data_IF_507931587721
#
_entry.id   IF_507931587721
#
_cell.length_a   1.000
_cell.length_b   1.000
_cell.length_c   1.000
_cell.angle_alpha   90.00
_cell.angle_beta   90.00
_cell.angle_gamma   90.00
#
_symmetry.space_group_name_H-M   'P 1'
#
loop_
_entity.id
_entity.type
_entity.pdbx_description
1 polymer ?
#
# COMPACT_ATOMS: atom_id res chain seq x y z
N UNK A 1 -27.07 7.33 9.70
CA UNK A 1 -25.99 6.90 10.32
C UNK A 1 -25.76 7.04 11.50
N UNK A 2 -26.12 5.58 12.31
CA UNK A 2 -25.75 5.38 13.29
C UNK A 2 -24.32 4.48 13.59
N UNK A 3 -23.44 5.80 13.82
CA UNK A 3 -21.99 5.09 14.49
C UNK A 3 -22.10 4.21 15.49
N UNK A 4 -22.33 2.93 15.57
CA UNK A 4 -21.90 1.78 16.35
C UNK A 4 -20.32 2.45 17.31
N UNK A 5 -20.62 2.82 18.40
CA UNK A 5 -19.92 2.79 19.38
C UNK A 5 -20.08 1.98 20.48
N UNK A 6 -20.18 0.73 19.89
CA UNK A 6 -19.25 -0.76 20.84
C UNK A 6 -18.02 -0.55 21.25
N UNK A 7 -18.07 -1.40 22.56
CA UNK A 7 -16.75 -1.55 23.19
C UNK A 7 -15.59 -2.38 22.40
N UNK A 8 -14.57 -1.90 22.27
CA UNK A 8 -13.65 -2.78 21.49
C UNK A 8 -13.95 -3.91 21.06
N UNK A 9 -14.65 -4.61 20.47
CA UNK A 9 -14.48 -6.21 20.13
C UNK A 9 -12.65 -6.44 20.11
N UNK A 10 -12.18 -7.21 21.65
CA UNK A 10 -11.41 -7.88 21.48
C UNK A 10 -11.29 -9.28 20.91
N UNK A 11 -10.28 -9.62 19.91
CA UNK A 11 -10.17 -10.56 19.63
C UNK A 11 -9.59 -11.99 20.87
N UNK A 12 -10.92 -13.00 20.24
CA UNK A 12 -11.09 -14.08 21.19
C UNK A 12 -9.19 -15.09 21.10
N UNK A 13 -8.96 -14.70 20.11
CA UNK A 13 -7.47 -15.34 20.16
C UNK A 13 -6.44 -14.69 19.43
N UNK A 14 -5.51 -14.48 19.93
CA UNK A 14 -3.97 -13.29 19.77
C UNK A 14 -2.68 -13.69 20.18
N UNK A 15 -2.50 -13.58 18.71
CA UNK A 15 -0.67 -14.11 18.47
C UNK A 15 0.23 -12.71 18.31
N UNK A 16 1.28 -12.54 18.69
CA UNK A 16 2.20 -11.34 18.44
C UNK A 16 3.69 -11.95 17.92
N UNK A 17 3.48 -11.89 16.19
CA UNK A 17 5.13 -12.41 16.10
C UNK A 17 6.10 -11.32 15.98
N UNK A 18 7.05 -11.62 16.83
CA UNK A 18 8.45 -10.55 16.67
C UNK A 18 9.52 -10.69 15.31
N UNK A 19 9.97 -10.02 15.44
CA UNK A 19 10.88 -10.44 14.10
C UNK A 19 11.68 -8.42 13.53
N UNK A 20 13.05 -8.59 13.31
CA UNK A 20 13.20 -7.39 12.86
C UNK A 20 13.28 -7.54 11.32
N UNK A 21 13.00 -8.45 10.44
CA UNK A 21 12.15 -8.48 8.99
C UNK A 21 11.08 -8.59 8.61
N UNK A 22 10.98 -7.03 8.20
CA UNK A 22 9.22 -7.03 8.07
C UNK A 22 8.86 -8.70 6.86
N UNK A 23 9.76 -8.40 5.48
CA UNK A 23 9.03 -9.35 4.79
C UNK A 23 8.71 -10.86 5.28
N UNK A 24 9.32 -11.00 6.31
CA UNK A 24 9.44 -12.62 7.05
C UNK A 24 8.58 -12.29 8.21
N UNK A 25 8.19 -11.07 9.21
CA UNK A 25 6.69 -10.91 9.71
C UNK A 25 5.47 -11.12 8.89
N UNK A 26 5.80 -10.76 7.48
CA UNK A 26 4.26 -10.53 6.69
C UNK A 26 4.11 -12.00 6.26
N UNK A 27 5.01 -13.07 5.68
CA UNK A 27 4.49 -14.14 5.66
C UNK A 27 4.57 -15.03 6.68
N UNK A 28 4.86 -15.23 7.55
CA UNK A 28 4.67 -15.49 8.92
C UNK A 28 3.32 -15.21 9.21
N UNK A 29 2.95 -14.10 9.52
CA UNK A 29 1.75 -13.72 9.52
C UNK A 29 0.89 -14.34 8.83
N UNK A 30 1.07 -14.43 7.82
CA UNK A 30 -0.03 -14.97 6.54
C UNK A 30 -0.03 -16.67 6.39
N UNK A 31 0.81 -17.26 6.88
CA UNK A 31 0.89 -18.90 7.40
C UNK A 31 0.49 -18.88 8.43
N UNK A 32 0.34 -17.89 9.62
CA UNK A 32 -0.65 -18.29 10.90
C UNK A 32 -1.72 -18.06 10.86
N UNK A 33 -1.91 -16.72 9.81
CA UNK A 33 -3.27 -16.34 9.62
C UNK A 33 -4.62 -18.00 8.84
N UNK A 34 -3.90 -18.21 7.94
CA UNK A 34 -4.60 -19.30 6.98
C UNK A 34 -4.46 -20.30 8.00
N UNK A 35 -3.56 -20.86 9.05
CA UNK A 35 -3.85 -21.73 10.06
C UNK A 35 -5.09 -21.47 11.12
N UNK A 36 -4.93 -20.60 11.22
CA UNK A 36 -6.24 -19.92 12.51
C UNK A 36 -7.63 -19.85 11.87
N UNK A 37 -7.25 -19.43 10.40
CA UNK A 37 -8.64 -19.81 9.52
C UNK A 37 -8.89 -20.80 9.30
N UNK A 38 -8.40 -21.54 9.34
CA UNK A 38 -8.38 -23.23 9.22
C UNK A 38 -9.52 -24.18 10.21
N UNK A 39 -9.22 -23.32 11.24
CA UNK A 39 -9.18 -24.25 12.73
C UNK A 39 -10.79 -24.17 12.35
N UNK A 40 -11.44 -25.12 13.16
CA UNK A 40 -12.91 -25.42 13.86
C UNK A 40 -13.18 -23.86 14.31
N UNK A 41 -14.43 -23.27 14.18
CA UNK A 41 -15.10 -22.61 15.23
C UNK A 41 -14.96 -21.01 14.65
N UNK A 42 -14.34 -20.93 14.17
CA UNK A 42 -13.30 -19.63 13.52
C UNK A 42 -14.25 -18.62 12.68
N UNK A 43 -14.45 -17.75 13.02
CA UNK A 43 -15.87 -16.75 12.41
C UNK A 43 -15.01 -15.89 11.00
N UNK A 44 -13.53 -15.34 11.57
CA UNK A 44 -13.02 -14.41 10.72
C UNK A 44 -11.60 -14.03 11.61
N UNK A 45 -10.52 -13.88 10.61
CA UNK A 45 -9.24 -14.11 10.86
C UNK A 45 -8.47 -12.59 10.39
N UNK A 46 -7.71 -11.97 10.69
CA UNK A 46 -6.82 -10.53 10.63
C UNK A 46 -5.59 -10.86 11.22
N UNK A 47 -4.34 -10.38 9.69
CA UNK A 47 -3.33 -10.17 10.26
C UNK A 47 -3.05 -8.48 10.05
N UNK A 48 -2.69 -7.91 10.66
CA UNK A 48 -2.07 -6.08 11.04
C UNK A 48 -1.30 -5.43 9.91
N UNK A 49 -0.03 -6.94 10.02
CA UNK A 49 1.11 -6.18 8.88
C UNK A 49 0.44 -7.12 7.25
N UNK A 50 0.12 -6.67 6.48
CA UNK A 50 -0.01 -6.98 5.17
C UNK A 50 0.21 -6.48 3.58
N UNK A 51 0.88 -6.70 3.17
CA UNK A 51 1.29 -6.98 2.28
C UNK A 51 0.11 -6.22 0.83
N UNK A 52 -0.89 -4.78 1.58
CA UNK A 52 -2.14 -4.58 0.89
C UNK A 52 -1.83 -3.56 0.15
N UNK A 53 -0.74 -3.16 -0.08
CA UNK A 53 -0.48 -1.96 -0.76
C UNK A 53 0.42 -1.94 -1.72
N UNK A 54 -0.25 -2.08 -2.95
CA UNK A 54 1.08 -1.76 -4.26
C UNK A 54 1.74 -0.13 -4.63
N UNK A 55 2.88 -0.31 -4.72
CA UNK A 55 3.16 1.03 -5.14
C UNK A 55 4.29 0.69 -6.61
N UNK A 56 4.06 1.47 -6.77
CA UNK A 56 4.78 2.05 -8.79
C UNK A 56 6.30 2.58 -8.25
N UNK A 57 7.38 1.76 -8.24
CA UNK A 57 8.79 2.64 -8.39
C UNK A 57 9.32 2.95 -9.37
N UNK A 58 9.99 4.20 -9.73
CA UNK A 58 10.73 4.35 -10.94
C UNK A 58 12.25 4.86 -10.27
N UNK A 59 12.70 3.97 -11.33
CA UNK A 59 14.08 3.79 -11.41
C UNK A 59 14.96 5.10 -11.95
N UNK A 60 15.19 6.10 -11.79
CA UNK A 60 15.61 6.99 -13.02
C UNK A 60 17.62 6.62 -13.07
N UNK A 61 17.43 6.43 -14.32
CA UNK A 61 19.13 5.99 -15.14
C UNK A 61 19.48 7.69 -15.03
N UNK A 62 20.01 8.00 -14.19
CA UNK A 62 20.91 9.41 -13.73
C UNK A 62 22.11 9.48 -14.67
N UNK A 63 22.63 8.62 -15.57
CA UNK A 63 24.38 8.46 -16.70
C UNK A 63 22.93 9.21 -17.62
N UNK A 64 21.59 8.17 -18.28
CA UNK A 64 21.38 8.49 -19.43
C UNK A 64 20.59 9.49 -19.52
N UNK A 65 20.21 10.50 -18.86
CA UNK A 65 19.32 11.50 -17.94
C UNK A 65 20.33 12.74 -18.51
N UNK A 66 21.78 12.75 -17.71
CA UNK A 66 22.76 13.57 -17.79
C UNK A 66 23.48 13.31 -19.35
N UNK A 67 23.52 12.46 -20.01
CA UNK A 67 24.05 12.44 -21.27
C UNK A 67 23.11 13.06 -22.32
N UNK A 68 21.70 13.19 -22.27
CA UNK A 68 20.67 13.45 -22.90
C UNK A 68 20.54 14.97 -22.28
N UNK A 69 20.73 15.59 -21.56
CA UNK A 69 21.18 16.93 -21.37
C UNK A 69 19.61 17.20 -20.79
N UNK A 70 19.07 16.25 -20.02
CA UNK A 70 17.90 16.57 -19.96
C UNK A 70 17.63 16.97 -17.91
N UNK A 71 16.71 16.91 -17.22
CA UNK A 71 16.95 17.14 -16.01
C UNK A 71 15.77 16.08 -15.32
N UNK A 72 16.36 15.88 -14.20
CA UNK A 72 15.70 14.32 -13.20
C UNK A 72 14.28 15.16 -12.89
N UNK A 73 14.61 16.46 -12.70
CA UNK A 73 13.33 17.17 -11.07
C UNK A 73 11.88 17.64 -12.44
N UNK A 74 12.75 17.63 -13.43
CA UNK A 74 11.29 17.94 -14.75
C UNK A 74 10.35 16.76 -15.30
N UNK A 75 11.28 15.44 -15.18
CA UNK A 75 10.84 14.03 -14.99
C UNK A 75 9.85 13.87 -13.70
N UNK A 76 10.13 14.03 -13.03
CA UNK A 76 9.37 14.03 -11.56
C UNK A 76 8.21 14.80 -11.58
N UNK A 77 8.53 15.94 -11.73
CA UNK A 77 7.30 16.85 -12.14
C UNK A 77 5.79 16.25 -12.65
N UNK A 78 6.60 16.35 -13.97
CA UNK A 78 5.49 15.34 -14.80
C UNK A 78 5.10 14.56 -14.38
N UNK A 79 6.00 12.96 -14.00
CA UNK A 79 4.90 12.20 -13.47
C UNK A 79 3.95 12.66 -12.03
N UNK A 80 4.38 13.47 -11.46
CA UNK A 80 3.52 13.88 -10.67
C UNK A 80 2.45 14.43 -10.59
N UNK A 81 2.77 15.45 -11.79
CA UNK A 81 1.21 16.19 -12.36
C UNK A 81 0.26 15.16 -13.26
N UNK A 82 0.97 13.83 -14.01
CA UNK A 82 0.48 13.29 -14.11
C UNK A 82 -0.55 12.54 -13.45
N UNK A 83 -0.12 11.85 -12.47
CA UNK A 83 -0.97 11.12 -11.38
C UNK A 83 -1.54 11.88 -10.25
N UNK A 84 -1.35 12.87 -9.59
CA UNK A 84 -1.78 14.20 -9.31
C UNK A 84 -3.18 14.98 -9.82
N UNK A 85 -2.87 15.60 -10.63
CA UNK A 85 -3.31 16.61 -11.20
C UNK A 85 -2.06 17.84 -11.00
N UNK A 86 -2.38 18.97 -11.42
CA UNK A 86 -1.49 20.16 -11.70
C UNK A 86 -2.44 20.72 -10.64
N UNK A 87 -1.87 21.56 -9.97
CA UNK A 87 -2.96 22.75 -9.32
C UNK A 87 -2.91 24.27 -9.58
N UNK A 88 -3.43 24.44 -10.65
CA UNK A 88 -3.30 25.39 -11.51
C UNK A 88 -3.77 26.92 -10.61
N UNK A 89 -4.96 26.84 -10.36
CA UNK A 89 -5.86 27.80 -9.17
C UNK A 89 -6.76 27.20 -8.27
N UNK A 90 -7.05 28.44 -7.06
CA UNK A 90 -8.46 27.59 -6.35
C UNK A 90 -9.80 28.46 -7.13
N UNK A 91 -10.69 28.31 -6.92
CA UNK A 91 -12.23 28.97 -6.44
C UNK A 91 -13.09 29.17 -5.65
N UNK A 92 -12.81 30.54 -5.19
CA UNK A 92 -13.97 31.16 -3.99
C UNK A 92 -15.36 30.39 -3.85
N UNK A 93 -16.27 29.56 -3.93
CA UNK A 93 -17.65 29.65 -3.44
C UNK A 93 -18.11 29.47 -2.22
N UNK A 94 -19.24 30.62 -2.03
CA UNK A 94 -19.99 30.61 -0.78
C UNK A 94 -18.88 30.31 0.82
N UNK A 95 -17.75 31.31 1.00
CA UNK A 95 -16.86 30.81 1.61
C UNK A 95 -16.07 29.77 2.11
N UNK A 96 -15.85 28.83 0.78
CA UNK A 96 -14.98 27.97 0.59
C UNK A 96 -14.54 27.68 -0.47
N UNK A 97 -12.90 27.41 -0.25
CA UNK A 97 -12.16 27.37 -0.99
C UNK A 97 -12.05 26.07 -2.44
N UNK A 98 -12.33 26.33 -3.05
CA UNK A 98 -12.11 24.89 -4.50
C UNK A 98 -10.97 24.84 -4.93
N UNK A 99 -9.86 23.72 -4.99
CA UNK A 99 -9.16 23.74 -5.48
C UNK A 99 -9.03 23.25 -7.03
N UNK A 100 -8.55 23.82 -8.00
CA UNK A 100 -8.73 23.30 -9.39
C UNK A 100 -7.54 22.88 -9.97
N UNK A 101 -7.64 21.34 -10.01
CA UNK A 101 -6.98 20.69 -10.64
C UNK A 101 -6.62 20.30 -12.34
N UNK A 102 -5.84 20.74 -12.69
CA UNK A 102 -5.38 20.52 -14.13
C UNK A 102 -4.73 18.85 -14.46
N UNK A 103 -5.83 17.97 -14.70
CA UNK A 103 -5.64 16.53 -15.16
C UNK A 103 -5.24 15.80 -16.70
N UNK A 104 -4.27 15.63 -17.19
CA UNK A 104 -4.24 14.82 -18.45
C UNK A 104 -5.44 13.78 -18.40
N UNK A 105 -6.00 13.53 -19.28
CA UNK A 105 -6.94 12.37 -19.53
C UNK A 105 -6.21 10.88 -19.76
N UNK A 106 -5.84 10.19 -18.94
CA UNK A 106 -5.30 8.64 -18.94
C UNK A 106 -6.24 8.04 -19.47
N UNK A 107 -6.71 7.36 -20.45
CA UNK A 107 -7.52 6.38 -20.59
C UNK A 107 -6.52 4.31 -20.02
N UNK A 108 -5.42 5.00 -19.72
CA UNK A 108 -4.55 3.49 -19.42
C UNK A 108 -5.26 3.06 -17.63
N UNK A 109 -5.70 1.94 -17.86
CA UNK A 109 -5.89 1.13 -16.50
C UNK A 109 -4.62 0.52 -15.91
N UNK A 110 -3.48 0.73 -16.84
CA UNK A 110 -2.09 -0.01 -16.43
C UNK A 110 -1.70 1.06 -15.45
N UNK A 111 -1.13 0.48 -14.55
CA UNK A 111 -0.10 1.55 -13.65
C UNK A 111 1.28 1.48 -14.51
N UNK A 112 1.99 0.77 -15.00
CA UNK A 112 2.95 0.79 -15.09
C UNK A 112 3.24 0.84 -16.67
N UNK A 113 2.79 0.67 -17.78
CA UNK A 113 2.51 1.28 -19.19
C UNK A 113 2.42 2.15 -19.38
N UNK A 114 1.21 2.89 -19.14
CA UNK A 114 0.42 4.09 -18.72
C UNK A 114 1.74 5.56 -18.58
N UNK A 115 2.58 5.00 -17.18
CA UNK A 115 3.61 6.03 -16.50
C UNK A 115 4.46 6.09 -17.91
N UNK A 116 4.97 5.11 -17.97
CA UNK A 116 6.28 4.80 -18.62
C UNK A 116 6.40 5.67 -20.61
N UNK A 117 4.41 5.58 -20.98
CA UNK A 117 4.10 6.51 -22.06
C UNK A 117 4.46 7.73 -21.93
N UNK A 118 4.23 8.31 -20.64
CA UNK A 118 4.35 9.87 -20.61
C UNK A 118 5.53 10.36 -21.21
N UNK A 119 4.96 11.40 -22.02
CA UNK A 119 5.68 12.18 -22.73
C UNK A 119 6.50 13.37 -21.95
N UNK A 120 7.58 13.59 -22.33
CA UNK A 120 8.35 14.69 -21.84
C UNK A 120 8.76 15.54 -22.61
N UNK A 121 8.40 16.89 -22.97
CA UNK A 121 8.85 17.88 -23.66
C UNK A 121 10.53 17.59 -23.48
N UNK A 122 10.79 18.07 -24.86
CA UNK A 122 12.20 18.15 -25.41
C UNK A 122 12.30 19.19 -26.41
N UNK A 123 13.46 19.73 -26.39
CA UNK A 123 13.97 20.83 -27.29
C UNK A 123 13.47 20.71 -28.76
N UNK A 124 13.66 19.88 -29.20
CA UNK A 124 13.57 18.68 -30.72
C UNK A 124 12.04 17.66 -31.35
N UNK A 125 12.15 17.15 -29.83
CA UNK A 125 11.49 15.69 -29.80
C UNK A 125 10.74 15.75 -28.91
N UNK A 126 9.13 14.82 -28.66
CA UNK A 126 8.45 14.33 -27.69
C UNK A 126 9.45 12.94 -27.38
N UNK A 127 9.86 12.78 -25.87
CA UNK A 127 10.47 11.86 -25.34
C UNK A 127 9.98 11.13 -24.66
N UNK A 128 10.30 9.93 -24.03
CA UNK A 128 9.08 8.91 -23.29
C UNK A 128 9.72 8.99 -21.77
N UNK A 129 9.17 9.29 -20.71
CA UNK A 129 9.83 8.62 -19.22
C UNK A 129 10.49 7.58 -18.95
N UNK A 130 9.68 6.49 -20.15
CA UNK A 130 10.19 4.66 -20.31
C UNK A 130 11.62 4.62 -20.58
N UNK A 131 11.99 5.94 -21.50
CA UNK A 131 13.20 5.45 -21.86
C UNK A 131 14.88 6.01 -21.33
N UNK A 132 14.13 6.60 -20.24
CA UNK A 132 15.11 7.23 -18.42
C UNK A 132 14.87 6.48 -16.82
N UNK A 133 13.92 5.66 -17.30
CA UNK A 133 13.57 4.89 -16.00
C UNK A 133 13.11 3.26 -16.26
N UNK A 134 13.50 2.38 -14.93
CA UNK A 134 12.92 1.13 -15.24
C UNK A 134 11.48 1.33 -13.69
N UNK A 135 10.55 0.76 -14.34
CA UNK A 135 9.43 0.81 -13.46
C UNK A 135 9.40 -0.77 -13.23
N UNK A 136 9.13 -0.80 -11.60
CA UNK A 136 8.90 -1.81 -10.86
C UNK A 136 7.53 -1.44 -10.12
N UNK A 137 6.85 -3.16 -9.64
CA UNK A 137 5.76 -3.18 -9.08
C UNK A 137 6.71 -3.71 -7.57
N UNK A 138 6.52 -2.83 -6.38
CA UNK A 138 6.54 -3.47 -5.15
C UNK A 138 5.51 -3.03 -4.30
N UNK A 139 5.02 -4.50 -3.86
CA UNK A 139 4.75 -4.94 -2.47
C UNK A 139 5.22 -4.46 -1.31
N UNK A 140 4.13 -3.13 -0.56
CA UNK A 140 4.39 -2.87 0.71
C UNK A 140 3.70 -2.51 1.72
N UNK A 141 4.15 -2.93 2.98
CA UNK A 141 3.08 -3.53 4.07
C UNK A 141 2.43 -2.11 4.60
N UNK A 142 1.29 -2.11 4.82
CA UNK A 142 0.32 -0.96 5.16
C UNK A 142 0.79 -0.69 6.70
N UNK A 143 0.98 -1.07 7.48
CA UNK A 143 1.02 -0.90 8.81
C UNK A 143 2.11 -1.17 9.26
N UNK A 144 3.34 -1.05 10.32
CA UNK A 144 4.48 -1.48 11.14
C UNK A 144 3.98 -0.87 12.42
N UNK A 145 3.58 -2.42 13.24
CA UNK A 145 3.29 -2.19 14.21
C UNK A 145 4.54 -2.32 15.63
N UNK A 146 4.72 -1.51 16.30
CA UNK A 146 6.28 -2.00 17.02
C UNK A 146 5.35 -1.67 18.77
N UNK A 147 6.22 -2.84 19.31
CA UNK A 147 5.95 -3.11 21.04
C UNK A 147 7.07 -3.45 21.49
N UNK A 148 7.65 -2.43 22.73
CA UNK A 148 8.91 -2.38 23.03
C UNK A 148 9.89 -1.69 22.27
N UNK A 149 9.58 -0.82 21.29
CA UNK A 149 10.84 -0.81 20.26
C UNK A 149 11.05 -2.13 19.25
N UNK A 150 10.19 -3.24 19.77
CA UNK A 150 10.61 -4.33 18.26
C UNK A 150 9.41 -4.41 17.50
N UNK A 151 9.87 -4.60 16.09
CA UNK A 151 8.42 -4.92 15.28
C UNK A 151 7.72 -6.41 15.53
N UNK A 152 6.36 -5.85 15.69
CA UNK A 152 5.43 -7.45 15.35
C UNK A 152 4.46 -6.91 14.45
N UNK A 153 4.42 -8.19 14.07
CA UNK A 153 3.00 -8.35 13.19
C UNK A 153 1.83 -9.45 14.16
N UNK A 154 0.80 -8.48 14.44
CA UNK A 154 -0.05 -9.09 15.61
C UNK A 154 -1.28 -10.40 14.25
N UNK A 155 -1.89 -10.93 14.62
CA UNK A 155 -2.68 -12.34 14.18
C UNK A 155 -3.53 -12.41 15.08
N UNK A 156 -5.15 -12.03 14.60
CA UNK A 156 -6.13 -12.24 15.42
C UNK A 156 -7.23 -12.99 14.63
N UNK A 157 -7.91 -13.70 15.71
CA UNK A 157 -9.25 -14.54 15.21
C UNK A 157 -10.12 -14.72 15.99
N UNK A 158 -11.41 -14.67 15.47
CA UNK A 158 -12.62 -14.33 16.81
C UNK A 158 -13.20 -15.77 16.62
N UNK A 159 -13.88 -16.15 17.06
CA UNK A 159 -14.74 -17.43 17.48
C UNK A 159 -16.04 -16.86 16.95
N UNK A 160 -16.98 -18.19 16.60
CA UNK A 160 -18.17 -18.23 16.46
C UNK A 160 -19.22 -17.80 17.93
N UNK A 161 -20.04 -17.35 17.96
CA UNK A 161 -20.41 -16.60 19.12
C UNK A 161 -21.15 -18.01 20.30
N UNK A 162 -20.61 -18.34 20.85
CA UNK A 162 -21.60 -19.68 22.12
C UNK A 162 -20.10 -20.57 21.75
N UNK A 163 -19.42 -20.55 21.17
CA UNK A 163 -18.05 -21.30 20.56
C UNK A 163 -16.95 -21.05 22.08
N UNK A 164 -15.77 -21.77 22.52
CA UNK A 164 -14.49 -21.73 22.89
C UNK A 164 -13.57 -21.42 22.66
N UNK A 165 -12.93 -20.64 22.70
CA UNK A 165 -11.75 -20.08 22.35
C UNK A 165 -10.49 -20.90 22.64
N UNK A 166 -10.57 -21.61 23.78
CA UNK A 166 -9.68 -22.32 23.94
C UNK A 166 -9.38 -23.79 23.30
N UNK A 167 -10.82 -23.96 23.17
CA UNK A 167 -10.80 -25.64 21.93
C UNK A 167 -10.26 -25.13 20.67
N UNK A 168 -10.46 -24.18 20.05
CA UNK A 168 -9.83 -23.72 18.82
C UNK A 168 -8.33 -23.57 18.87
N UNK A 169 -7.85 -22.97 20.06
CA UNK A 169 -6.37 -22.64 20.59
C UNK A 169 -5.73 -23.63 20.48
N UNK A 170 -6.36 -25.01 20.93
CA UNK A 170 -5.62 -26.00 21.21
C UNK A 170 -4.98 -26.78 20.14
N UNK A 171 -6.08 -26.76 18.98
CA UNK A 171 -6.14 -27.25 17.94
C UNK A 171 -5.40 -26.52 16.94
N UNK A 172 -5.34 -25.02 16.58
CA UNK A 172 -4.04 -24.40 16.30
C UNK A 172 -2.48 -24.66 16.97
N UNK A 173 -1.96 -25.15 18.22
CA UNK A 173 -1.27 -25.20 18.65
C UNK A 173 -0.27 -27.14 18.34
N UNK A 174 -1.24 -27.56 17.95
CA UNK A 174 -1.23 -28.97 17.57
C UNK A 174 -0.58 -28.91 15.98
N UNK A 175 -0.77 -27.91 15.23
CA UNK A 175 -0.61 -28.06 13.92
C UNK A 175 0.76 -27.17 13.49
#
# INVERSE_FOLDING_TARGET
>A
DSFYSGPPFFSDIRYDIFGDDENVLVKLGSELELIINNAPDISHTRSEATNSNTNVEFEFDSSNISLSGKNTELMVNELFAANNGLLISSMLDSNIEIPIRLKGISNSSDLTGGSNSLSIPSSNNIDLIGNYSTTSLNKSTSTITRISSQRVNIVEGWVWTGKLASETEMYIKDE
#
